data_IF_892032594496
#
_entry.id   IF_892032594496
#
_cell.length_a   1.000
_cell.length_b   1.000
_cell.length_c   1.000
_cell.angle_alpha   90.00
_cell.angle_beta   90.00
_cell.angle_gamma   90.00
#
_symmetry.space_group_name_H-M   'P 1'
#
loop_
_entity.id
_entity.type
_entity.pdbx_description
1 polymer ?
#
# COMPACT_ATOMS: atom_id res chain seq x y z
N UNK A 1 -15.66 -8.06 -32.09
CA UNK A 1 -16.00 -8.89 -31.10
C UNK A 1 -14.92 -8.35 -29.74
N UNK A 2 -15.27 -8.18 -28.22
CA UNK A 2 -14.40 -7.68 -27.67
C UNK A 2 -14.07 -8.93 -26.99
N UNK A 3 -12.84 -8.65 -26.20
CA UNK A 3 -11.91 -9.86 -25.64
C UNK A 3 -12.35 -9.57 -24.26
N UNK A 4 -13.12 -10.34 -23.45
CA UNK A 4 -13.17 -9.91 -21.84
C UNK A 4 -12.00 -10.50 -21.16
N UNK A 5 -11.02 -9.96 -20.67
CA UNK A 5 -9.83 -10.22 -19.83
C UNK A 5 -10.06 -10.23 -18.27
N UNK A 6 -9.45 -11.27 -17.38
CA UNK A 6 -9.59 -11.50 -16.12
C UNK A 6 -9.09 -10.61 -15.85
N UNK A 7 -9.34 -10.34 -14.39
CA UNK A 7 -8.56 -8.80 -13.68
C UNK A 7 -7.60 -9.53 -13.10
N UNK A 8 -7.59 -10.81 -12.56
CA UNK A 8 -6.56 -11.73 -11.57
C UNK A 8 -5.76 -12.03 -12.80
N UNK A 9 -5.63 -12.41 -14.09
CA UNK A 9 -4.84 -12.58 -15.34
C UNK A 9 -4.08 -11.20 -15.68
N UNK A 10 -3.96 -10.15 -14.71
CA UNK A 10 -3.44 -8.72 -15.52
C UNK A 10 -2.60 -7.81 -13.94
N UNK A 11 -1.28 -7.71 -14.22
CA UNK A 11 -0.47 -7.10 -13.59
C UNK A 11 -0.82 -4.98 -13.46
N UNK A 12 -0.53 -4.42 -12.46
CA UNK A 12 -0.39 -2.96 -12.94
C UNK A 12 0.27 -2.83 -14.46
N UNK A 13 1.18 -3.67 -14.40
CA UNK A 13 2.51 -3.28 -15.26
C UNK A 13 1.66 -3.74 -16.64
N UNK A 14 0.95 -5.00 -17.24
CA UNK A 14 0.07 -5.13 -18.16
C UNK A 14 -0.79 -3.88 -18.50
N UNK A 15 -1.25 -3.38 -17.19
CA UNK A 15 -2.31 -2.01 -17.88
C UNK A 15 -1.36 -1.31 -18.05
N UNK A 16 -0.58 -1.01 -17.41
CA UNK A 16 0.53 0.46 -17.93
C UNK A 16 0.85 0.13 -19.43
N UNK A 17 1.23 -1.05 -20.09
CA UNK A 17 2.04 -1.72 -21.09
C UNK A 17 1.10 -1.89 -22.36
N UNK A 18 0.07 -2.25 -22.23
CA UNK A 18 -1.16 -2.75 -23.27
C UNK A 18 -1.99 -1.85 -23.30
N UNK A 19 -2.39 -1.09 -21.78
CA UNK A 19 -3.37 -0.30 -22.05
C UNK A 19 -3.51 1.38 -21.83
N UNK A 20 -2.05 1.70 -21.99
CA UNK A 20 -1.57 2.75 -21.34
C UNK A 20 -2.14 3.83 -20.67
N UNK A 21 -2.41 2.79 -19.30
CA UNK A 21 -2.98 3.12 -17.98
C UNK A 21 -2.04 4.01 -17.14
N UNK A 22 -2.04 5.11 -16.52
CA UNK A 22 -0.97 5.45 -15.51
C UNK A 22 -1.92 5.52 -14.51
N UNK A 23 -0.97 5.42 -13.38
CA UNK A 23 -0.86 5.62 -11.89
C UNK A 23 -1.26 6.69 -11.70
N UNK A 24 -2.61 7.75 -10.96
CA UNK A 24 -2.70 8.94 -10.59
C UNK A 24 -1.90 8.84 -9.27
N UNK A 25 -1.09 9.74 -9.45
CA UNK A 25 -0.52 10.60 -7.81
C UNK A 25 -1.00 11.73 -7.41
N UNK A 26 -1.87 12.72 -9.00
CA UNK A 26 -2.31 13.84 -8.24
C UNK A 26 -3.59 13.51 -7.06
N UNK A 27 -2.79 14.53 -5.44
CA UNK A 27 -3.51 14.38 -4.16
C UNK A 27 -5.16 14.82 -4.35
N UNK A 28 -5.12 15.83 -5.86
CA UNK A 28 -6.56 16.16 -6.46
C UNK A 28 -7.53 15.08 -7.07
N UNK A 29 -7.21 14.17 -7.43
CA UNK A 29 -7.62 13.30 -8.00
C UNK A 29 -9.04 12.63 -6.86
N UNK A 30 -8.94 12.69 -6.06
CA UNK A 30 -10.32 11.98 -4.82
C UNK A 30 -9.98 13.08 -3.85
N UNK A 31 -10.44 14.14 -3.66
CA UNK A 31 -10.47 15.11 -3.07
C UNK A 31 -11.29 14.80 -1.79
N UNK A 32 -12.39 14.42 -1.86
CA UNK A 32 -13.71 13.79 -1.15
C UNK A 32 -12.90 12.88 -0.21
N UNK A 33 -12.40 12.16 -0.06
CA UNK A 33 -11.27 11.29 0.55
C UNK A 33 -10.13 12.15 1.51
N UNK A 34 -9.91 13.31 1.48
CA UNK A 34 -9.71 14.32 1.97
C UNK A 34 -9.90 15.13 3.21
N UNK A 35 -11.12 15.42 2.73
CA UNK A 35 -11.67 15.92 3.55
C UNK A 35 -12.31 15.38 4.90
N UNK A 36 -12.53 16.21 6.48
CA UNK A 36 -12.52 15.77 7.53
C UNK A 36 -11.58 14.81 7.95
N UNK A 37 -10.76 14.52 7.60
CA UNK A 37 -9.57 13.58 8.48
C UNK A 37 -8.65 14.09 9.59
N UNK A 38 -8.66 13.51 10.48
CA UNK A 38 -7.44 13.80 11.71
C UNK A 38 -6.24 14.23 11.13
N UNK A 39 -5.82 15.54 11.76
CA UNK A 39 -4.38 15.69 10.96
C UNK A 39 -3.44 15.11 11.78
N UNK A 40 -2.38 14.70 10.80
CA UNK A 40 -1.26 13.56 11.28
C UNK A 40 0.18 14.46 11.18
N UNK A 41 1.10 13.97 11.90
CA UNK A 41 2.65 14.52 12.18
C UNK A 41 3.30 14.66 10.62
N UNK A 42 3.82 15.62 10.36
CA UNK A 42 4.96 15.92 9.39
C UNK A 42 5.83 14.10 9.41
N UNK A 43 6.15 13.50 9.95
CA UNK A 43 6.69 12.74 10.63
C UNK A 43 6.21 11.29 9.74
N UNK A 44 4.93 11.47 10.16
CA UNK A 44 3.54 10.62 9.99
C UNK A 44 3.25 10.34 8.38
N UNK A 45 3.17 11.72 7.64
CA UNK A 45 3.32 11.99 6.50
C UNK A 45 4.43 11.48 5.72
N UNK A 46 5.24 11.67 5.94
CA UNK A 46 7.18 10.66 5.66
C UNK A 46 7.18 9.34 5.26
N UNK A 47 6.31 8.88 6.81
CA UNK A 47 6.60 7.50 6.71
C UNK A 47 5.26 6.70 5.77
N UNK A 48 4.19 7.44 5.84
CA UNK A 48 3.37 6.59 5.16
C UNK A 48 3.27 6.45 3.25
N UNK A 49 4.24 7.83 3.44
CA UNK A 49 4.77 8.15 1.70
C UNK A 49 6.15 7.20 1.64
N UNK A 50 6.45 6.84 2.02
CA UNK A 50 7.70 5.69 2.34
C UNK A 50 7.07 4.22 2.11
N UNK A 51 5.91 3.88 3.04
CA UNK A 51 5.19 2.90 2.98
C UNK A 51 4.06 2.70 1.44
N UNK A 52 3.35 3.38 0.67
CA UNK A 52 3.22 3.89 -0.64
C UNK A 52 3.66 3.35 -1.53
N UNK A 53 5.40 3.88 -1.44
CA UNK A 53 6.21 3.67 -2.04
C UNK A 53 6.75 2.47 -2.18
N UNK A 54 6.99 1.81 -0.98
CA UNK A 54 7.05 0.31 -1.03
C UNK A 54 6.05 -0.54 -2.11
N UNK A 55 4.80 -0.68 -1.26
CA UNK A 55 3.49 -1.09 -1.64
C UNK A 55 3.41 -0.93 -3.33
N UNK A 56 3.81 0.08 -3.96
CA UNK A 56 3.62 -0.01 -5.01
C UNK A 56 4.42 -0.39 -6.12
N UNK A 57 5.69 -0.46 -5.93
CA UNK A 57 7.27 -1.29 -6.32
C UNK A 57 6.72 -2.66 -5.77
N UNK A 58 6.22 -3.01 -5.28
CA UNK A 58 6.09 -4.36 -4.92
C UNK A 58 4.45 -5.16 -5.64
N UNK A 59 4.07 -4.30 -5.77
CA UNK A 59 2.48 -5.04 -6.34
C UNK A 59 3.00 -4.59 -7.82
N UNK A 60 3.74 -3.55 -8.58
CA UNK A 60 4.12 -3.36 -9.35
C UNK A 60 4.79 -4.73 -10.11
N UNK A 61 6.11 -4.99 -9.61
CA UNK A 61 6.76 -6.36 -10.00
C UNK A 61 6.84 -7.64 -8.79
N UNK A 62 5.48 -8.72 -9.40
CA UNK A 62 5.17 -10.05 -8.44
C UNK A 62 6.35 -10.11 -8.63
N UNK A 63 6.94 -11.36 -7.85
CA UNK A 63 5.92 -11.70 -6.86
C UNK A 63 5.38 -11.28 -5.38
N UNK A 64 4.48 -11.38 -4.99
CA UNK A 64 4.12 -10.55 -3.51
C UNK A 64 4.64 -11.31 -2.47
N UNK A 65 5.54 -11.73 -2.16
CA UNK A 65 6.17 -12.72 -1.25
C UNK A 65 5.29 -12.06 0.28
N UNK A 66 4.72 -12.89 0.88
CA UNK A 66 4.10 -12.07 2.33
C UNK A 66 5.28 -12.25 3.31
N UNK A 67 6.35 -13.01 3.48
CA UNK A 67 7.65 -11.83 4.32
C UNK A 67 7.95 -10.52 3.71
N UNK A 68 7.69 -10.01 2.80
CA UNK A 68 8.40 -9.22 2.06
C UNK A 68 7.39 -8.10 2.57
N UNK A 69 5.85 -8.52 2.15
CA UNK A 69 4.96 -7.28 2.87
C UNK A 69 4.79 -7.02 3.87
N UNK A 70 5.22 -8.18 4.99
CA UNK A 70 5.01 -7.74 6.10
C UNK A 70 5.73 -7.16 6.48
N UNK A 71 7.23 -7.35 6.04
CA UNK A 71 8.28 -5.87 6.46
C UNK A 71 8.23 -4.40 5.71
N UNK A 72 7.87 -4.83 4.78
CA UNK A 72 7.71 -3.23 4.10
C UNK A 72 6.35 -2.70 3.78
N UNK A 73 5.60 -3.15 4.53
CA UNK A 73 4.32 -2.60 4.46
C UNK A 73 3.98 -2.84 5.58
N UNK A 74 3.26 -3.82 6.15
CA UNK A 74 2.27 -3.73 7.64
C UNK A 74 3.18 -3.54 8.86
N UNK A 75 4.58 -4.02 8.82
CA UNK A 75 5.39 -3.69 9.92
C UNK A 75 5.63 -2.00 10.43
N UNK A 76 5.28 -1.57 9.12
CA UNK A 76 5.89 -0.04 9.17
C UNK A 76 4.31 0.44 9.88
N UNK A 77 2.77 -0.04 8.86
CA UNK A 77 1.89 0.63 9.67
C UNK A 77 0.97 0.49 10.96
N UNK A 78 1.61 -0.71 11.25
CA UNK A 78 1.33 -1.19 12.60
C UNK A 78 2.09 -0.50 13.47
N UNK A 79 3.41 0.05 13.52
CA UNK A 79 3.99 0.52 13.99
C UNK A 79 3.37 2.11 14.32
N UNK A 80 3.44 2.95 13.08
CA UNK A 80 3.10 4.69 13.21
C UNK A 80 1.40 4.39 13.97
N UNK A 81 0.59 3.25 13.79
CA UNK A 81 -0.68 3.32 14.19
C UNK A 81 -0.49 2.53 15.85
N UNK A 82 0.43 2.98 16.69
CA UNK A 82 0.89 2.27 17.95
C UNK A 82 0.24 0.96 18.21
N UNK A 83 0.01 -0.15 17.38
CA UNK A 83 -0.56 -1.51 17.49
C UNK A 83 0.55 -2.61 17.61
N UNK A 84 1.84 -2.10 17.21
CA UNK A 84 3.18 -2.78 17.30
C UNK A 84 3.63 -3.17 18.45
N UNK A 85 2.95 -3.78 19.15
CA UNK A 85 3.64 -3.79 21.01
C UNK A 85 4.34 -5.04 20.59
N UNK A 86 6.08 -5.05 21.11
CA UNK A 86 6.96 -6.36 21.11
C UNK A 86 6.75 -6.86 23.33
N UNK A 87 6.21 -7.18 23.41
CA UNK A 87 5.80 -8.40 24.48
C UNK A 87 6.80 -9.27 24.76
N UNK A 88 7.62 -9.33 25.39
CA UNK A 88 8.99 -10.46 26.03
C UNK A 88 8.27 -11.75 25.66
N UNK A 89 7.05 -11.93 25.24
CA UNK A 89 6.79 -13.46 24.72
C UNK A 89 6.45 -13.62 22.97
N UNK A 90 6.84 -14.39 22.62
CA UNK A 90 7.29 -14.66 20.91
C UNK A 90 6.06 -14.63 20.40
N UNK A 91 4.36 -13.61 20.33
CA UNK A 91 3.58 -13.75 19.73
C UNK A 91 3.67 -12.31 19.67
N UNK A 92 3.44 -11.46 18.19
CA UNK A 92 3.26 -10.90 17.75
C UNK A 92 1.48 -10.32 17.80
N UNK A 93 0.81 -9.93 19.20
CA UNK A 93 0.12 -9.66 18.98
C UNK A 93 -0.60 -8.39 18.27
N UNK A 94 -1.15 -8.26 17.32
CA UNK A 94 -2.22 -7.22 16.47
C UNK A 94 -3.68 -7.27 17.12
N UNK A 95 -3.52 -6.18 18.21
CA UNK A 95 -5.15 -5.89 18.35
C UNK A 95 -5.35 -5.47 17.08
N UNK A 96 -6.70 -5.62 17.29
CA UNK A 96 -7.65 -5.09 16.03
C UNK A 96 -8.93 -4.92 17.17
#
# INVERSE_FOLDING_TARGET
MSQTIRATDLSLHDLEIQFGLQLAVDDQFFPEWQTELPEITDIDKQVMNQVKASYFNLVKYPPLLEDTVKMAVLGPLLNICGFLFVSSSDEIRIFC
#
